data_IF_373854120550
#
_entry.id   IF_373854120550
#
_cell.length_a   1.000
_cell.length_b   1.000
_cell.length_c   1.000
_cell.angle_alpha   90.00
_cell.angle_beta   90.00
_cell.angle_gamma   90.00
#
_symmetry.space_group_name_H-M   'P 1'
#
loop_
_entity.id
_entity.type
_entity.pdbx_description
1 polymer ?
#
# COMPACT_ATOMS: atom_id res chain seq x y z
N UNK A 1 18.32 12.87 -7.17
CA UNK A 1 17.79 12.42 -6.04
C UNK A 1 17.77 13.00 -5.29
N UNK A 2 16.82 13.04 -4.41
CA UNK A 2 16.58 12.92 -2.88
C UNK A 2 15.30 12.15 -2.85
N UNK A 3 15.36 10.85 -1.74
CA UNK A 3 15.52 10.70 -0.47
C UNK A 3 14.08 10.16 -0.08
N UNK A 4 13.31 8.98 0.15
CA UNK A 4 12.58 8.29 0.90
C UNK A 4 12.58 8.53 2.39
N UNK A 5 11.73 9.39 2.75
CA UNK A 5 11.40 10.21 4.31
C UNK A 5 9.75 10.53 4.40
N UNK A 6 9.28 9.39 5.10
CA UNK A 6 8.59 9.27 6.25
C UNK A 6 6.64 10.64 5.35
N UNK A 7 5.75 10.17 5.13
CA UNK A 7 4.54 10.61 5.08
C UNK A 7 4.07 11.80 6.41
N UNK A 8 5.02 12.62 6.67
CA UNK A 8 4.75 13.18 8.57
C UNK A 8 5.17 14.32 8.00
N UNK A 9 4.76 15.26 6.75
CA UNK A 9 5.16 16.61 6.49
C UNK A 9 4.50 17.47 5.62
N UNK A 10 4.33 18.84 5.45
CA UNK A 10 3.53 19.47 4.61
C UNK A 10 4.75 20.58 3.96
N UNK A 11 4.19 21.21 2.66
CA UNK A 11 5.01 22.03 2.34
C UNK A 11 4.14 23.32 2.47
N UNK A 12 4.24 24.34 3.26
CA UNK A 12 4.19 26.06 3.16
C UNK A 12 5.24 26.78 2.39
N UNK A 13 4.62 27.70 1.51
CA UNK A 13 4.92 28.89 0.61
C UNK A 13 4.93 30.17 1.33
N UNK A 14 5.51 30.79 1.03
CA UNK A 14 5.68 32.21 1.45
C UNK A 14 5.02 32.89 0.16
N UNK A 15 4.88 34.48 0.38
CA UNK A 15 4.58 35.18 -0.57
C UNK A 15 5.55 35.73 -1.20
N UNK A 16 6.98 35.53 -1.42
CA UNK A 16 8.39 35.72 -1.91
C UNK A 16 8.59 34.37 -2.84
N UNK A 17 8.05 33.33 -2.61
CA UNK A 17 8.14 32.13 -3.00
C UNK A 17 8.90 30.83 -2.82
N UNK A 18 9.65 31.03 -0.96
CA UNK A 18 9.83 30.73 -0.50
C UNK A 18 9.72 29.30 0.18
N UNK A 19 9.13 28.05 -0.76
CA UNK A 19 8.96 27.15 0.04
C UNK A 19 9.73 26.24 1.16
N UNK A 20 8.88 25.94 2.48
CA UNK A 20 9.60 25.45 3.83
C UNK A 20 8.97 24.10 4.13
N UNK A 21 9.37 23.00 4.49
CA UNK A 21 8.98 21.70 4.83
C UNK A 21 8.53 21.94 5.87
N UNK A 22 7.70 21.87 6.58
CA UNK A 22 6.92 21.45 8.44
C UNK A 22 6.32 20.53 8.48
N UNK A 23 7.43 20.12 9.49
CA UNK A 23 7.11 18.89 10.36
C UNK A 23 5.47 19.19 10.86
N UNK A 24 4.75 17.74 10.94
CA UNK A 24 3.78 17.95 12.23
C UNK A 24 4.21 17.69 14.01
N UNK A 25 3.64 17.88 14.84
CA UNK A 25 3.66 17.27 15.89
C UNK A 25 4.07 15.64 16.17
N UNK A 26 4.81 15.62 17.01
CA UNK A 26 5.15 13.86 16.98
C UNK A 26 3.52 13.22 17.66
N UNK A 27 3.20 12.05 16.48
CA UNK A 27 2.20 11.61 16.53
C UNK A 27 1.35 12.15 15.99
N UNK A 28 1.00 13.34 14.69
CA UNK A 28 0.20 13.72 13.97
C UNK A 28 0.82 13.64 12.57
N UNK A 29 -0.16 13.75 11.26
CA UNK A 29 -0.07 13.54 10.12
C UNK A 29 -1.10 14.92 9.80
N UNK A 30 -0.70 15.36 8.61
CA UNK A 30 -1.25 16.41 7.74
C UNK A 30 -2.04 16.18 7.04
N UNK A 31 -3.67 16.84 7.21
CA UNK A 31 -4.64 16.85 6.81
C UNK A 31 -4.99 17.28 5.37
N UNK A 32 -4.90 17.27 4.36
CA UNK A 32 -5.00 17.93 3.62
C UNK A 32 -6.67 18.90 2.85
N UNK A 33 -7.40 17.91 3.46
CA UNK A 33 -8.92 18.53 3.58
C UNK A 33 -8.88 19.39 4.62
N UNK A 34 -8.70 18.99 5.46
CA UNK A 34 -8.82 20.18 6.78
C UNK A 34 -7.43 21.54 7.08
N UNK A 35 -6.53 21.15 6.09
CA UNK A 35 -5.69 22.01 6.30
C UNK A 35 -4.51 21.89 7.51
N UNK A 36 -4.82 20.96 8.03
CA UNK A 36 -4.29 20.49 9.79
C UNK A 36 -2.96 19.69 10.01
N UNK A 37 -2.44 19.86 11.09
CA UNK A 37 -2.17 18.00 11.14
C UNK A 37 -2.89 17.85 12.55
N UNK A 38 -3.28 16.73 12.14
CA UNK A 38 -4.41 15.64 13.31
C UNK A 38 -3.06 14.61 13.84
N UNK A 39 -4.03 14.20 14.91
CA UNK A 39 -3.51 12.59 15.59
C UNK A 39 -4.94 11.75 14.75
N UNK A 40 -5.85 11.95 13.96
CA UNK A 40 -6.13 11.39 13.07
C UNK A 40 -5.12 10.79 11.54
N UNK A 41 -4.81 10.03 11.41
CA UNK A 41 -4.12 9.72 10.18
C UNK A 41 -4.62 10.69 8.94
N UNK A 42 -3.55 10.60 7.83
CA UNK A 42 -4.23 12.07 6.73
C UNK A 42 -5.11 10.91 6.15
N UNK A 43 -6.21 10.63 6.32
CA UNK A 43 -7.29 9.64 5.69
C UNK A 43 -8.41 10.22 6.51
N UNK A 44 -9.19 11.14 5.98
CA UNK A 44 -10.42 11.62 6.54
C UNK A 44 -10.94 10.83 5.82
N UNK A 45 -12.03 9.65 6.25
CA UNK A 45 -13.36 9.22 5.63
C UNK A 45 -13.42 8.71 4.05
N UNK A 46 -12.04 8.04 3.62
CA UNK A 46 -12.51 7.39 1.98
C UNK A 46 -12.33 6.07 2.58
N UNK A 47 -13.76 5.67 2.13
CA UNK A 47 -13.03 3.98 2.02
C UNK A 47 -12.79 4.06 0.41
N UNK A 48 -11.52 3.16 -0.19
CA UNK A 48 -10.54 2.22 0.81
C UNK A 48 -9.37 2.22 0.17
N UNK A 49 -8.27 2.62 0.62
CA UNK A 49 -6.85 2.91 0.73
C UNK A 49 -5.84 2.34 0.73
N UNK A 50 -6.05 1.32 1.24
CA UNK A 50 -5.01 -0.12 1.78
C UNK A 50 -6.19 -1.79 1.50
N UNK A 51 -7.27 -1.57 0.81
CA UNK A 51 -7.79 -2.64 0.22
C UNK A 51 -8.42 -2.69 -0.97
N UNK A 52 -7.59 -3.95 -1.44
CA UNK A 52 -7.84 -4.40 -2.90
C UNK A 52 -9.51 -4.80 -3.43
N UNK A 53 -10.56 -3.96 -2.70
CA UNK A 53 -11.72 -4.42 -2.75
C UNK A 53 -12.12 -3.81 -4.37
N UNK A 54 -11.87 -3.83 -5.52
CA UNK A 54 -11.89 -3.07 -6.29
C UNK A 54 -12.05 -4.00 -7.48
N UNK A 55 -13.32 -3.40 -8.24
CA UNK A 55 -13.91 -4.45 -9.35
C UNK A 55 -13.98 -6.03 -9.50
N UNK A 56 -14.58 -6.38 -8.49
CA UNK A 56 -15.06 -8.25 -8.27
C UNK A 56 -14.08 -8.66 -7.39
N UNK A 57 -12.59 -8.09 -6.97
CA UNK A 57 -11.65 -8.42 -6.46
C UNK A 57 -12.28 -8.23 -4.62
N UNK A 58 -12.41 -9.74 -4.28
CA UNK A 58 -12.37 -9.34 -2.52
C UNK A 58 -10.72 -9.35 -1.85
N UNK A 59 -10.98 -8.53 -0.79
CA UNK A 59 -9.53 -7.91 -0.12
C UNK A 59 -9.24 -9.74 0.87
N UNK A 60 -8.14 -10.17 0.68
CA UNK A 60 -7.61 -11.63 1.49
C UNK A 60 -6.70 -10.93 2.46
N UNK A 61 -6.46 -9.84 2.82
CA UNK A 61 -5.99 -9.66 3.99
C UNK A 61 -6.69 -9.43 5.13
N UNK A 62 -7.59 -10.43 5.54
CA UNK A 62 -8.36 -10.87 7.11
C UNK A 62 -7.79 -11.10 8.20
N UNK A 63 -8.03 -10.78 9.35
CA UNK A 63 -7.49 -11.26 10.50
C UNK A 63 -6.92 -12.46 10.18
N UNK A 64 -8.01 -13.67 9.74
CA UNK A 64 -7.83 -14.83 10.08
C UNK A 64 -7.10 -15.27 8.88
N UNK A 65 -6.78 -14.63 8.03
CA UNK A 65 -5.44 -14.99 7.46
C UNK A 65 -4.48 -14.63 8.04
N UNK A 66 -3.75 -13.67 8.27
CA UNK A 66 -3.14 -12.98 9.27
C UNK A 66 -2.71 -13.80 10.50
N UNK A 67 -3.72 -14.29 11.05
CA UNK A 67 -3.42 -15.21 12.25
C UNK A 67 -3.13 -16.66 11.64
N UNK A 68 -3.18 -16.84 10.24
CA UNK A 68 -2.82 -18.06 10.26
C UNK A 68 -1.25 -18.17 8.89
N UNK A 69 -1.04 -16.77 9.31
CA UNK A 69 0.33 -16.58 8.76
C UNK A 69 0.39 -16.17 6.79
N UNK A 70 -0.68 -16.20 6.72
CA UNK A 70 -0.85 -16.10 4.91
C UNK A 70 -0.98 -14.97 4.25
N UNK A 71 -0.02 -14.26 4.34
CA UNK A 71 0.26 -12.42 3.95
C UNK A 71 0.35 -12.92 2.65
N UNK A 72 0.22 -13.58 1.56
CA UNK A 72 0.72 -13.59 0.47
C UNK A 72 -0.48 -14.05 -0.97
N UNK A 73 -1.33 -13.64 -1.41
CA UNK A 73 -2.49 -13.81 -2.11
C UNK A 73 -2.48 -13.81 -3.63
N UNK A 74 -3.07 -14.35 -4.52
CA UNK A 74 -3.39 -13.82 -5.82
C UNK A 74 -4.02 -12.68 -6.29
N UNK A 75 -3.47 -11.69 -7.09
CA UNK A 75 -4.17 -10.81 -7.71
C UNK A 75 -5.48 -11.04 -8.96
N UNK A 76 -6.43 -11.16 -8.97
CA UNK A 76 -7.67 -11.03 -9.01
C UNK A 76 -7.39 -10.11 -10.64
N UNK A 77 -6.83 -9.29 -10.87
CA UNK A 77 -6.83 -9.23 -12.59
C UNK A 77 -6.20 -9.45 -13.42
N UNK A 78 -4.96 -9.87 -12.95
CA UNK A 78 -3.27 -10.27 -13.65
C UNK A 78 -2.68 -11.84 -13.05
N UNK A 79 -2.22 -12.06 -13.29
CA UNK A 79 -0.90 -13.19 -12.96
C UNK A 79 0.12 -12.48 -12.59
N UNK A 80 0.57 -11.06 -12.83
CA UNK A 80 1.51 -10.28 -13.14
C UNK A 80 1.95 -9.59 -11.87
N UNK A 81 0.90 -9.48 -10.96
CA UNK A 81 0.92 -9.13 -10.01
C UNK A 81 0.35 -9.86 -8.69
N UNK A 82 0.90 -9.97 -6.95
CA UNK A 82 0.58 -10.72 -6.35
C UNK A 82 -0.60 -9.43 -5.11
N UNK A 83 -0.93 -10.21 -4.17
CA UNK A 83 -1.21 -9.12 -2.86
C UNK A 83 -0.13 -9.40 -2.00
N UNK A 84 0.19 -8.50 -1.53
CA UNK A 84 1.49 -8.63 -0.22
C UNK A 84 -0.08 -7.99 0.91
N UNK A 85 -0.46 -9.11 2.10
CA UNK A 85 -0.26 -8.30 3.08
C UNK A 85 0.11 -7.57 4.52
N UNK A 86 -0.07 -6.76 5.26
CA UNK A 86 0.27 -6.52 6.65
C UNK A 86 0.03 -7.26 7.38
N UNK A 87 0.07 -7.37 8.91
CA UNK A 87 -0.04 -7.33 10.50
C UNK A 87 -1.55 -6.87 10.15
N UNK A 88 -1.68 -6.03 9.78
CA UNK A 88 -2.47 -4.98 10.42
C UNK A 88 -3.89 -5.02 9.29
N UNK A 89 -4.17 -5.98 8.13
CA UNK A 89 -5.13 -5.81 7.61
C UNK A 89 -4.94 -5.19 6.16
N UNK A 90 -3.74 -4.34 6.03
CA UNK A 90 -3.32 -3.41 5.00
C UNK A 90 -2.89 -4.49 3.51
N UNK A 91 -3.72 -4.26 2.38
CA UNK A 91 -3.41 -4.88 1.14
C UNK A 91 -3.08 -4.31 0.16
N UNK A 92 -1.45 -4.73 -0.52
CA UNK A 92 -0.64 -3.96 -1.47
C UNK A 92 -1.08 -4.79 -2.55
N UNK A 93 -1.09 -4.56 -3.55
CA UNK A 93 -0.59 -5.21 -5.09
C UNK A 93 0.85 -4.86 -5.29
N UNK A 94 0.95 -5.47 -5.33
CA UNK A 94 3.15 -5.77 -5.96
C UNK A 94 3.00 -6.63 -7.00
N UNK A 95 4.08 -5.70 -8.00
CA UNK A 95 4.38 -6.57 -8.96
C UNK A 95 5.62 -8.02 -9.32
N UNK A 96 5.33 -8.97 -9.77
CA UNK A 96 6.12 -9.70 -10.12
C UNK A 96 7.06 -9.46 -11.37
N UNK A 97 8.54 -9.78 -10.49
CA UNK A 97 9.41 -9.52 -11.43
C UNK A 97 9.58 -10.09 -12.71
N UNK A 98 10.17 -9.19 -13.60
CA UNK A 98 10.06 -9.80 -15.73
C UNK A 98 10.56 -11.00 -15.87
N UNK A 99 9.35 -11.66 -16.35
CA UNK A 99 9.71 -12.70 -16.81
C UNK A 99 8.75 -13.66 -15.49
N UNK A 100 8.16 -13.30 -14.60
CA UNK A 100 7.22 -13.88 -13.53
C UNK A 100 6.43 -14.19 -13.29
N UNK A 101 5.37 -15.01 -13.12
CA UNK A 101 4.19 -14.90 -12.76
C UNK A 101 3.81 -15.81 -11.46
N UNK A 102 2.88 -14.97 -10.72
CA UNK A 102 2.18 -15.20 -9.62
C UNK A 102 1.86 -16.69 -8.92
N UNK A 103 2.46 -17.85 -8.56
CA UNK A 103 1.99 -18.98 -8.11
C UNK A 103 1.30 -19.03 -6.68
N UNK A 104 -0.02 -19.56 -6.81
CA UNK A 104 -0.59 -19.66 -5.53
C UNK A 104 -0.04 -21.07 -4.53
N UNK A 105 0.21 -21.84 -5.48
CA UNK A 105 0.83 -23.15 -4.79
C UNK A 105 2.00 -22.85 -3.65
N UNK A 106 2.84 -21.85 -4.00
CA UNK A 106 4.30 -21.48 -3.86
C UNK A 106 4.53 -20.17 -3.55
N UNK A 107 2.94 -19.43 -3.34
CA UNK A 107 2.91 -18.58 -2.57
C UNK A 107 4.14 -17.31 -2.81
N UNK A 108 4.72 -17.25 -4.14
CA UNK A 108 5.76 -16.75 -4.95
C UNK A 108 5.99 -16.72 -6.52
N UNK A 109 6.33 -15.34 -7.05
CA UNK A 109 6.66 -15.53 -8.79
C UNK A 109 7.48 -16.38 -8.65
N UNK A 110 7.00 -17.22 -9.64
CA UNK A 110 7.80 -18.40 -10.43
C UNK A 110 8.06 -17.79 -11.98
N UNK A 111 9.16 -18.38 -12.83
CA UNK A 111 9.34 -18.23 -14.18
C UNK A 111 8.08 -18.58 -15.68
N UNK A 112 7.72 -18.57 -16.15
CA UNK A 112 6.79 -19.07 -16.80
C UNK A 112 7.06 -20.19 -17.48
N UNK A 113 8.18 -20.46 -17.18
CA UNK A 113 8.85 -21.41 -17.90
C UNK A 113 8.69 -23.07 -16.76
N UNK A 114 8.12 -22.98 -15.69
CA UNK A 114 7.94 -23.78 -14.52
C UNK A 114 6.25 -24.17 -14.54
N UNK A 115 5.93 -23.04 -15.53
CA UNK A 115 4.27 -23.79 -15.94
C UNK A 115 4.04 -24.42 -16.78
N UNK A 116 4.69 -25.65 -17.27
CA UNK A 116 4.84 -26.55 -18.48
C UNK A 116 5.98 -27.51 -18.60
N UNK A 117 5.67 -28.33 -17.74
CA UNK A 117 5.59 -30.07 -17.90
C UNK A 117 4.18 -30.85 -17.66
#
# INVERSE_FOLDING_TARGET
RPLCTDSAGFVQCDAQGGCTVQHCPEGTYWNDDLHVCDDSHPYPDLAPSHTCDIDGCTNPCTYSNIENEEFYHSYCHDEYHFIQCDAHGGCFVMPCAEGTVWSNEHKVCVHDCDVGS
#
